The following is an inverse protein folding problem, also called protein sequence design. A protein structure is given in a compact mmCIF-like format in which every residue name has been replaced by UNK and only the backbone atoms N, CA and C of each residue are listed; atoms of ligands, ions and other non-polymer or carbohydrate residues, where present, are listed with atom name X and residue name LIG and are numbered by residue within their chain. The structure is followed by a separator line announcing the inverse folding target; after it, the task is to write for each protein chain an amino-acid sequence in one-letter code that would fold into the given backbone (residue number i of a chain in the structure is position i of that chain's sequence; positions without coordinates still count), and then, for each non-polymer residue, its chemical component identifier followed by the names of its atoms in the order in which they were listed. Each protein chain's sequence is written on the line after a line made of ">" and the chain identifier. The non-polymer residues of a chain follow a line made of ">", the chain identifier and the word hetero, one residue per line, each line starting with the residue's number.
data_IF_501354703301
#
_entry.id   IF_501354703301
#
_cell.length_a   1.000
_cell.length_b   1.000
_cell.length_c   1.000
_cell.angle_alpha   90.00
_cell.angle_beta   90.00
_cell.angle_gamma   90.00
#
_symmetry.space_group_name_H-M   'P 1'
#
loop_
_entity.id
_entity.type
_entity.pdbx_description
1 polymer ?
#
# COMPACT_ATOMS: atom_id res chain seq x y z
N UNK A 1 -9.14 55.18 -27.71
CA UNK A 1 -7.82 54.10 -27.61
C UNK A 1 -8.70 52.78 -26.86
N UNK A 2 -8.39 51.61 -27.63
CA UNK A 2 -8.78 50.24 -27.55
C UNK A 2 -7.59 49.66 -26.35
N UNK A 3 -8.50 49.23 -25.53
CA UNK A 3 -7.71 48.69 -24.22
C UNK A 3 -8.05 46.99 -24.80
N UNK A 4 -7.12 46.16 -25.10
CA UNK A 4 -7.66 44.90 -25.41
C UNK A 4 -7.55 43.93 -24.31
N UNK A 5 -8.47 43.61 -23.47
CA UNK A 5 -8.34 43.01 -21.95
C UNK A 5 -7.90 41.67 -22.76
N UNK A 6 -6.39 41.37 -22.40
CA UNK A 6 -5.92 39.79 -22.29
C UNK A 6 -6.49 38.89 -21.77
N UNK A 7 -6.90 37.47 -22.28
CA UNK A 7 -7.98 36.84 -21.55
C UNK A 7 -6.60 36.00 -21.35
N UNK A 8 -5.77 36.48 -20.12
CA UNK A 8 -4.62 35.30 -19.50
C UNK A 8 -4.79 33.59 -19.29
N UNK A 9 -5.28 33.08 -20.14
CA UNK A 9 -4.85 31.47 -20.25
C UNK A 9 -3.87 31.10 -19.35
N UNK A 10 -3.77 31.26 -18.24
CA UNK A 10 -2.74 30.76 -17.43
C UNK A 10 -1.76 29.10 -17.57
N UNK A 11 -1.36 29.31 -18.64
CA UNK A 11 -0.75 27.59 -19.03
C UNK A 11 0.19 27.06 -18.26
N UNK A 12 0.60 26.60 -16.71
CA UNK A 12 1.29 26.29 -16.29
C UNK A 12 2.28 25.00 -16.91
N UNK A 13 3.55 25.12 -17.62
CA UNK A 13 3.71 24.27 -18.07
C UNK A 13 4.93 23.13 -17.28
N UNK A 14 4.31 22.03 -16.71
CA UNK A 14 5.30 21.21 -15.89
C UNK A 14 5.34 19.82 -16.44
N UNK A 15 6.67 19.61 -16.72
CA UNK A 15 7.27 18.29 -17.32
C UNK A 15 6.97 17.05 -17.19
N UNK A 16 6.27 16.18 -17.20
CA UNK A 16 5.81 14.61 -16.73
C UNK A 16 5.51 13.56 -17.75
N UNK A 17 6.04 12.20 -17.40
CA UNK A 17 5.35 11.75 -18.71
C UNK A 17 4.97 10.28 -17.84
N UNK A 18 3.74 9.69 -18.02
CA UNK A 18 3.02 8.50 -17.16
C UNK A 18 3.05 6.98 -17.92
N UNK A 19 2.83 6.34 -17.37
CA UNK A 19 2.06 4.99 -18.02
C UNK A 19 0.83 5.18 -17.65
N UNK A 20 -0.13 5.00 -18.29
CA UNK A 20 -1.61 3.98 -17.77
C UNK A 20 -1.61 2.95 -19.36
N UNK A 21 -1.73 1.69 -18.78
CA UNK A 21 -2.13 0.68 -19.25
C UNK A 21 -1.53 -0.01 -20.48
N UNK A 22 -0.69 -0.94 -20.64
CA UNK A 22 -0.36 -2.14 -20.92
C UNK A 22 0.68 -1.44 -22.20
N UNK A 23 1.81 -1.33 -21.85
CA UNK A 23 3.45 -0.49 -22.72
C UNK A 23 4.17 -0.01 -21.68
N UNK A 24 4.83 -0.85 -20.95
CA UNK A 24 6.09 -0.19 -19.82
C UNK A 24 6.99 -0.21 -20.99
N UNK A 25 7.77 0.62 -20.92
CA UNK A 25 9.19 0.69 -21.75
C UNK A 25 9.75 0.23 -20.75
N UNK A 26 10.16 -1.35 -20.90
CA UNK A 26 11.34 -2.37 -19.93
C UNK A 26 12.05 -1.15 -19.76
N UNK A 27 12.43 -0.72 -18.17
CA UNK A 27 14.15 -0.86 -17.39
C UNK A 27 14.90 -2.11 -18.06
N UNK A 28 16.05 -0.88 -18.49
CA UNK A 28 16.61 -2.16 -19.45
C UNK A 28 17.05 -3.57 -18.96
N UNK A 29 16.63 -4.52 -19.43
CA UNK A 29 16.40 -6.01 -18.86
C UNK A 29 18.12 -6.37 -18.53
N UNK A 30 18.44 -6.37 -16.76
CA UNK A 30 19.34 -7.32 -16.07
C UNK A 30 19.29 -8.68 -16.41
N UNK A 31 20.12 -9.20 -17.05
CA UNK A 31 20.51 -10.44 -17.45
C UNK A 31 19.71 -11.67 -16.74
N UNK A 32 18.97 -11.97 -17.24
CA UNK A 32 17.97 -13.65 -16.86
C UNK A 32 17.11 -12.88 -15.41
N UNK A 33 15.92 -13.56 -15.45
CA UNK A 33 14.83 -13.22 -14.69
C UNK A 33 15.09 -13.86 -13.61
N UNK A 34 15.56 -13.19 -12.21
CA UNK A 34 15.88 -14.16 -10.93
C UNK A 34 15.46 -13.95 -9.78
N UNK A 35 13.53 -13.81 -10.53
CA UNK A 35 12.54 -14.41 -9.65
C UNK A 35 11.92 -15.01 -10.44
N UNK A 36 10.22 -15.36 -9.98
CA UNK A 36 9.45 -16.30 -10.83
C UNK A 36 8.31 -14.88 -11.38
N UNK A 37 7.84 -14.26 -9.95
CA UNK A 37 6.83 -13.11 -10.37
C UNK A 37 7.42 -11.39 -9.08
N UNK A 38 7.08 -10.82 -9.43
CA UNK A 38 7.33 -9.16 -8.37
C UNK A 38 6.23 -8.12 -8.90
N UNK A 39 5.68 -7.58 -8.32
CA UNK A 39 4.82 -6.34 -8.01
C UNK A 39 5.50 -5.20 -7.43
N UNK A 40 5.59 -3.94 -7.89
CA UNK A 40 5.75 -2.89 -7.23
C UNK A 40 4.52 -1.87 -7.39
N UNK A 41 4.03 -1.15 -6.20
CA UNK A 41 2.68 -0.10 -6.06
C UNK A 41 2.95 0.85 -5.18
N UNK A 42 1.96 1.33 -5.28
CA UNK A 42 2.20 2.30 -3.93
C UNK A 42 0.97 2.03 -2.62
N UNK A 43 0.68 2.30 -1.50
CA UNK A 43 0.18 1.85 -0.52
C UNK A 43 -1.51 1.82 -0.48
N UNK A 44 -1.62 2.99 -1.79
CA UNK A 44 -3.11 3.13 -2.06
C UNK A 44 -4.05 1.96 -3.34
N UNK A 45 -2.96 0.92 -4.05
CA UNK A 45 -3.43 -0.32 -4.78
C UNK A 45 -2.95 0.09 -6.15
N UNK A 46 -2.74 1.26 -6.07
CA UNK A 46 -1.78 2.05 -7.92
C UNK A 46 -0.55 0.93 -7.86
N UNK A 47 -0.62 -0.20 -8.85
CA UNK A 47 0.43 -1.09 -9.09
C UNK A 47 1.01 0.11 -10.21
N UNK A 48 2.50 -0.25 -10.15
CA UNK A 48 3.46 0.45 -10.86
C UNK A 48 4.16 -0.03 -11.93
N UNK A 49 4.66 -1.06 -10.71
CA UNK A 49 5.62 -2.08 -12.17
C UNK A 49 4.76 -3.32 -12.03
N UNK A 50 4.98 -4.69 -13.03
CA UNK A 50 5.11 -5.76 -12.11
C UNK A 50 4.95 -6.70 -13.34
N UNK A 51 5.85 -7.88 -13.09
CA UNK A 51 5.75 -9.00 -13.89
C UNK A 51 5.34 -10.00 -13.47
N UNK A 52 4.22 -10.98 -14.24
CA UNK A 52 3.73 -12.54 -13.94
C UNK A 52 2.70 -12.15 -12.56
N UNK A 53 2.49 -11.22 -12.14
CA UNK A 53 1.75 -10.59 -10.73
C UNK A 53 0.47 -11.82 -10.86
N UNK A 54 -0.09 -12.30 -11.56
CA UNK A 54 -1.44 -12.91 -11.27
C UNK A 54 -0.63 -14.63 -11.46
N UNK A 55 0.59 -15.29 -11.71
CA UNK A 55 1.07 -16.35 -11.10
C UNK A 55 1.09 -16.66 -9.87
N UNK A 56 0.64 -17.88 -9.95
CA UNK A 56 -0.04 -18.41 -8.50
C UNK A 56 1.52 -19.53 -7.99
N UNK A 57 2.34 -18.77 -7.15
CA UNK A 57 3.09 -19.40 -6.17
C UNK A 57 3.57 -19.95 -4.88
N UNK A 58 4.13 -20.83 -4.74
CA UNK A 58 4.36 -21.02 -3.30
C UNK A 58 4.69 -19.48 -2.54
N UNK A 59 4.16 -19.71 -1.25
CA UNK A 59 4.27 -18.34 -0.38
C UNK A 59 5.41 -18.83 0.60
N UNK A 60 5.75 -19.77 1.05
CA UNK A 60 6.53 -20.06 2.37
C UNK A 60 6.24 -19.43 3.32
N UNK A 61 7.29 -18.60 4.15
CA UNK A 61 6.38 -17.77 5.14
C UNK A 61 5.71 -16.15 5.31
N UNK A 62 5.22 -15.91 3.62
CA UNK A 62 4.74 -14.99 3.54
C UNK A 62 3.17 -15.66 4.43
N UNK A 63 3.04 -16.40 3.80
CA UNK A 63 1.83 -17.26 4.95
C UNK A 63 1.26 -16.49 6.03
N UNK A 64 2.55 -16.48 7.09
CA UNK A 64 2.53 -15.52 8.34
C UNK A 64 1.93 -14.35 8.68
N UNK A 65 2.06 -13.38 7.23
CA UNK A 65 1.66 -12.38 7.55
C UNK A 65 -0.22 -12.76 7.32
N UNK A 66 -1.08 -13.52 6.68
CA UNK A 66 -2.54 -14.11 7.29
C UNK A 66 -2.48 -14.14 8.65
N UNK A 67 -1.36 -15.23 9.13
CA UNK A 67 -1.52 -15.40 10.41
C UNK A 67 -1.75 -14.16 11.49
N UNK A 68 -0.49 -13.47 11.05
CA UNK A 68 -0.62 -12.63 12.02
C UNK A 68 -2.23 -11.51 11.96
N UNK A 69 -2.18 -11.27 10.71
CA UNK A 69 -3.62 -10.54 10.76
C UNK A 69 -4.76 -10.89 11.54
N UNK A 70 -5.66 -12.41 11.34
CA UNK A 70 -5.81 -12.91 12.02
C UNK A 70 -5.49 -12.69 13.62
N UNK A 71 -4.52 -12.89 13.72
CA UNK A 71 -4.16 -13.29 15.10
C UNK A 71 -4.49 -11.56 16.06
N UNK A 72 -3.90 -10.22 15.16
CA UNK A 72 -4.35 -8.88 15.92
C UNK A 72 -6.32 -9.03 15.59
N UNK A 73 -6.85 -9.44 14.67
CA UNK A 73 -8.39 -9.41 14.23
C UNK A 73 -8.53 -10.12 15.86
N UNK A 74 -8.20 -10.99 16.16
CA UNK A 74 -8.98 -12.04 17.21
C UNK A 74 -8.38 -11.31 18.60
N UNK A 75 -7.32 -10.27 18.92
CA UNK A 75 -6.58 -9.48 19.86
C UNK A 75 -7.64 -8.45 19.99
N UNK A 76 -7.96 -7.26 18.84
CA UNK A 76 -8.74 -6.66 18.42
C UNK A 76 -10.25 -6.51 19.47
N UNK A 77 -10.74 -7.68 18.72
CA UNK A 77 -12.33 -8.34 18.94
C UNK A 77 -12.32 -8.64 20.31
N UNK A 78 -10.86 -8.66 21.29
CA UNK A 78 -11.03 -9.07 22.63
C UNK A 78 -11.63 -10.53 23.01
N UNK A 79 -11.10 -11.41 21.47
CA UNK A 79 -11.38 -12.59 21.48
C UNK A 79 -10.27 -13.18 22.37
N UNK A 80 -8.94 -12.65 22.67
CA UNK A 80 -7.77 -12.65 22.84
C UNK A 80 -6.73 -11.81 23.68
N UNK A 81 -6.33 -11.77 24.63
CA UNK A 81 -5.07 -10.91 24.89
C UNK A 81 -3.78 -11.05 24.65
N UNK A 82 -2.72 -10.20 23.88
CA UNK A 82 -1.72 -9.85 24.13
C UNK A 82 -0.92 -10.40 25.02
N UNK A 83 -1.22 -10.59 26.56
CA UNK A 83 -0.58 -11.21 27.83
C UNK A 83 -1.25 -12.68 28.51
N UNK A 84 -2.56 -13.49 27.34
CA UNK A 84 -2.33 -14.93 27.24
C UNK A 84 -1.34 -15.68 27.19
N UNK A 85 -1.31 -16.14 27.84
CA UNK A 85 -0.03 -17.19 27.58
C UNK A 85 -0.68 -18.98 27.17
N UNK A 86 -0.06 -19.06 26.08
CA UNK A 86 -0.16 -19.91 25.12
C UNK A 86 1.30 -21.03 25.89
N UNK A 87 0.84 -22.44 26.15
CA UNK A 87 2.16 -23.40 26.31
C UNK A 87 2.63 -23.73 24.59
N UNK A 88 3.70 -23.62 25.29
CA UNK A 88 4.57 -24.70 23.76
C UNK A 88 4.31 -26.25 24.40
N UNK A 89 3.46 -27.12 23.54
CA UNK A 89 3.05 -28.26 23.19
C UNK A 89 4.74 -28.46 22.53
N UNK A 90 4.10 -29.87 22.59
CA UNK A 90 5.09 -31.38 21.65
C UNK A 90 4.90 -30.96 20.07
N UNK A 91 3.65 -30.85 20.09
CA UNK A 91 2.67 -31.02 18.24
C UNK A 91 3.72 -29.51 17.53
N UNK A 92 3.70 -28.18 18.36
CA UNK A 92 4.26 -26.48 17.50
C UNK A 92 5.93 -27.04 17.85
N UNK A 93 6.31 -27.57 19.05
CA UNK A 93 7.69 -27.71 18.72
C UNK A 93 8.58 -28.44 18.02
N UNK A 94 7.49 -29.86 17.32
CA UNK A 94 7.78 -30.71 16.53
C UNK A 94 7.95 -29.79 15.28
N UNK A 95 7.86 -28.82 14.98
CA UNK A 95 7.70 -28.43 12.99
C UNK A 95 8.99 -27.97 12.79
N UNK A 96 9.70 -28.29 11.99
CA UNK A 96 10.86 -27.94 11.39
C UNK A 96 11.19 -26.67 10.56
N UNK A 97 12.15 -26.02 9.97
CA UNK A 97 12.70 -25.18 9.78
C UNK A 97 12.64 -23.98 10.78
N UNK A 98 12.33 -22.76 10.62
CA UNK A 98 12.93 -21.04 11.37
C UNK A 98 12.08 -21.63 12.54
N UNK A 99 12.74 -21.89 13.63
CA UNK A 99 11.22 -22.04 14.92
C UNK A 99 12.35 -20.79 16.28
N UNK A 100 11.80 -20.94 17.44
CA UNK A 100 12.48 -20.18 18.67
C UNK A 100 12.82 -21.95 19.58
N UNK A 101 14.02 -22.14 19.89
CA UNK A 101 14.87 -23.16 20.63
C UNK A 101 13.86 -23.11 22.21
N UNK A 102 12.64 -23.71 22.48
CA UNK A 102 12.30 -23.76 23.66
C UNK A 102 11.51 -24.93 24.38
N UNK A 103 11.69 -25.01 25.48
CA UNK A 103 11.67 -26.45 25.86
C UNK A 103 9.66 -26.54 26.56
N UNK A 104 9.16 -27.35 25.36
CA UNK A 104 8.09 -28.33 25.60
C UNK A 104 7.27 -28.18 27.33
N UNK A 105 5.96 -27.47 27.14
CA UNK A 105 5.60 -26.99 29.09
C UNK A 105 5.58 -25.40 28.78
N UNK A 106 6.71 -24.37 27.79
CA UNK A 106 6.94 -23.34 28.15
C UNK A 106 5.89 -22.70 28.13
N UNK A 107 5.60 -21.80 28.60
CA UNK A 107 4.35 -20.76 28.28
C UNK A 107 5.00 -19.48 27.75
N UNK A 108 4.40 -19.05 26.90
CA UNK A 108 5.04 -17.84 26.02
C UNK A 108 3.48 -17.02 26.15
N UNK A 109 3.55 -15.84 25.94
CA UNK A 109 2.44 -14.39 25.36
C UNK A 109 2.31 -14.27 24.47
N UNK A 110 1.12 -13.68 23.77
CA UNK A 110 0.39 -14.29 22.61
C UNK A 110 1.72 -12.77 22.22
N UNK A 111 2.00 -12.01 22.36
CA UNK A 111 2.69 -10.75 22.35
C UNK A 111 4.14 -11.64 21.86
N UNK A 112 4.79 -12.25 22.82
CA UNK A 112 6.16 -13.11 22.37
C UNK A 112 5.60 -14.08 20.99
N UNK A 113 5.06 -14.71 21.20
CA UNK A 113 4.73 -15.35 19.82
C UNK A 113 4.60 -14.40 18.37
N UNK A 114 3.44 -13.40 18.94
CA UNK A 114 3.65 -12.56 17.69
C UNK A 114 5.43 -11.84 17.41
N UNK A 115 5.94 -11.51 18.24
CA UNK A 115 7.33 -11.56 18.21
C UNK A 115 8.43 -12.40 17.20
N UNK A 116 8.21 -13.60 17.77
CA UNK A 116 8.98 -14.71 17.16
C UNK A 116 8.50 -15.15 15.67
N UNK A 117 7.30 -14.88 15.71
CA UNK A 117 6.29 -15.07 14.05
C UNK A 117 7.08 -13.92 13.20
N UNK A 118 6.62 -12.97 13.61
CA UNK A 118 6.98 -11.58 12.50
C UNK A 118 8.25 -11.47 12.22
N UNK A 119 9.41 -11.25 13.38
CA UNK A 119 10.77 -11.58 13.24
C UNK A 119 11.29 -12.06 12.76
N UNK A 120 11.48 -13.21 13.43
CA UNK A 120 12.25 -14.63 13.50
C UNK A 120 11.65 -15.75 12.17
N UNK A 121 10.33 -15.19 12.22
CA UNK A 121 9.61 -16.21 11.29
C UNK A 121 9.17 -17.65 11.72
N UNK A 122 9.54 -17.39 13.38
CA UNK A 122 9.26 -19.11 14.10
C UNK A 122 7.74 -19.53 13.16
N UNK A 123 8.10 -20.63 12.96
CA UNK A 123 7.28 -21.97 12.72
C UNK A 123 6.18 -22.39 13.83
N UNK A 124 6.99 -22.50 14.60
CA UNK A 124 6.36 -23.00 16.12
C UNK A 124 5.76 -22.29 16.88
N UNK A 125 6.04 -20.72 16.58
CA UNK A 125 5.09 -19.93 17.47
C UNK A 125 3.71 -19.60 16.56
N UNK A 126 4.17 -19.24 15.57
CA UNK A 126 2.75 -19.48 14.66
C UNK A 126 2.02 -20.67 14.65
N UNK A 127 2.28 -21.71 14.85
CA UNK A 127 1.43 -22.65 14.17
C UNK A 127 0.68 -23.01 16.41
N UNK A 128 1.85 -22.24 17.43
CA UNK A 128 1.05 -22.39 18.90
C UNK A 128 0.22 -21.43 18.83
N UNK A 129 0.32 -19.61 18.17
CA UNK A 129 -0.96 -18.92 17.93
C UNK A 129 -2.07 -19.36 17.18
N UNK A 130 -1.93 -20.05 16.26
CA UNK A 130 -3.20 -20.36 15.23
C UNK A 130 -3.73 -21.94 16.20
N UNK A 131 -3.28 -22.52 16.93
CA UNK A 131 -3.77 -23.37 17.44
C UNK A 131 -4.20 -22.89 18.99
N UNK A 132 -4.02 -21.68 19.71
CA UNK A 132 -4.87 -21.33 20.73
C UNK A 132 -6.08 -20.57 20.01
N UNK A 133 -5.70 -20.15 19.07
CA UNK A 133 -6.60 -19.10 18.77
C UNK A 133 -7.93 -20.43 17.46
N UNK A 134 -7.49 -20.82 17.21
CA UNK A 134 -8.42 -22.14 16.53
C UNK A 134 -9.14 -22.87 17.50
N UNK A 135 -9.26 -22.95 19.55
CA UNK A 135 -10.04 -23.70 20.27
C UNK A 135 -8.65 -24.72 20.12
N UNK A 136 -7.92 -24.84 20.01
CA UNK A 136 -7.17 -26.64 20.47
C UNK A 136 -6.49 -26.81 19.18
N UNK A 137 -6.92 -26.53 17.80
CA UNK A 137 -6.99 -27.22 16.36
C UNK A 137 -6.48 -26.32 15.71
N UNK A 138 -5.27 -26.10 14.81
CA UNK A 138 -4.84 -25.39 13.68
C UNK A 138 -5.21 -25.30 12.72
N UNK A 139 -6.41 -26.25 12.29
CA UNK A 139 -7.61 -26.15 10.95
C UNK A 139 -8.51 -25.66 11.10
N UNK A 140 -8.96 -24.86 12.21
CA UNK A 140 -10.01 -24.40 12.36
C UNK A 140 -9.31 -23.00 11.97
N UNK A 141 -8.07 -22.46 12.72
CA UNK A 141 -7.16 -21.51 12.55
C UNK A 141 -7.09 -21.26 10.67
N UNK A 142 -7.05 -22.23 10.24
CA UNK A 142 -6.48 -22.16 8.76
C UNK A 142 -8.02 -21.96 7.59
N UNK A 143 -9.26 -21.91 8.40
CA UNK A 143 -10.97 -21.54 8.02
C UNK A 143 -10.76 -20.27 8.59
N UNK A 144 -9.94 -19.72 9.39
CA UNK A 144 -10.42 -17.96 9.70
C UNK A 144 -9.09 -17.79 8.42
N UNK A 145 -8.19 -17.90 8.67
CA UNK A 145 -7.42 -17.37 7.39
C UNK A 145 -7.87 -17.02 6.55
N UNK A 146 -8.75 -18.30 5.63
CA UNK A 146 -9.46 -18.91 4.73
C UNK A 146 -10.79 -17.30 4.10
N UNK A 147 -11.57 -17.40 5.07
CA UNK A 147 -12.26 -16.66 5.54
C UNK A 147 -12.28 -14.94 5.44
N UNK A 148 -10.96 -14.85 6.22
CA UNK A 148 -10.54 -13.55 6.10
C UNK A 148 -9.86 -13.37 4.68
N UNK A 149 -9.03 -14.50 4.45
CA UNK A 149 -8.82 -14.23 2.72
C UNK A 149 -9.91 -13.50 1.60
N UNK A 150 -11.12 -14.47 1.53
CA UNK A 150 -12.29 -14.08 1.24
C UNK A 150 -13.37 -12.73 1.50
N UNK A 151 -13.08 -12.03 2.95
CA UNK A 151 -13.37 -10.83 3.38
C UNK A 151 -12.35 -10.19 2.52
N UNK A 152 -11.17 -10.13 2.35
CA UNK A 152 -10.05 -9.10 1.43
C UNK A 152 -10.86 -9.40 0.25
N UNK A 153 -11.14 -9.97 -0.61
CA UNK A 153 -11.74 -10.25 -2.02
C UNK A 153 -10.43 -11.02 -2.53
N UNK A 154 -9.41 -11.84 -1.69
CA UNK A 154 -7.95 -12.45 -2.16
C UNK A 154 -8.32 -14.05 -2.68
N UNK A 155 -9.46 -14.71 -2.47
CA UNK A 155 -9.60 -15.85 -2.05
C UNK A 155 -9.09 -16.24 -3.49
N UNK A 156 -8.96 -15.83 -4.68
CA UNK A 156 -8.77 -16.22 -5.97
C UNK A 156 -7.39 -16.12 -6.11
N UNK A 157 -6.42 -14.88 -5.03
CA UNK A 157 -5.12 -14.76 -5.75
C UNK A 157 -4.70 -15.93 -4.79
N UNK A 158 -5.42 -16.23 -3.57
CA UNK A 158 -4.60 -16.92 -2.61
C UNK A 158 -5.36 -17.75 -1.55
N UNK A 159 -4.56 -19.03 -1.57
CA UNK A 159 -5.42 -20.30 -0.85
C UNK A 159 -4.21 -20.54 0.34
N UNK A 160 -4.73 -20.85 1.61
CA UNK A 160 -3.75 -21.17 2.83
C UNK A 160 -4.24 -22.65 3.14
N UNK A 161 -3.48 -23.66 3.59
CA UNK A 161 -3.46 -24.90 4.39
C UNK A 161 -3.10 -25.21 5.48
N UNK A 162 -1.70 -24.29 5.57
CA UNK A 162 -1.02 -24.13 7.08
C UNK A 162 -1.45 -22.94 7.69
N UNK A 163 -1.08 -22.46 8.52
CA UNK A 163 -0.38 -20.88 8.99
C UNK A 163 1.16 -20.77 9.25
N UNK A 164 1.89 -21.60 8.50
CA UNK A 164 3.08 -21.43 8.93
C UNK A 164 3.67 -21.69 7.32
N UNK A 165 3.72 -21.65 6.20
CA UNK A 165 4.00 -21.62 5.01
C UNK A 165 4.66 -22.91 4.87
N UNK A 166 4.95 -23.78 5.61
CA UNK A 166 5.82 -25.19 5.37
C UNK A 166 5.53 -25.95 4.24
N UNK A 167 6.14 -26.26 3.72
CA UNK A 167 6.01 -27.47 2.29
C UNK A 167 5.22 -28.95 2.86
N UNK A 168 4.63 -29.15 1.91
CA UNK A 168 3.47 -30.61 1.82
C UNK A 168 4.47 -31.17 2.60
N UNK A 169 6.08 -31.57 2.58
CA UNK A 169 6.79 -32.40 2.97
C UNK A 169 7.07 -32.81 4.39
N UNK A 170 6.97 -31.58 4.66
CA UNK A 170 6.87 -31.30 6.39
C UNK A 170 5.60 -31.44 7.18
N UNK A 171 4.05 -31.58 6.50
CA UNK A 171 3.08 -30.35 7.03
C UNK A 171 1.87 -31.84 6.38
N UNK A 172 1.64 -32.74 5.93
CA UNK A 172 1.42 -33.42 4.78
C UNK A 172 0.05 -32.61 4.50
N UNK A 173 0.16 -31.57 4.80
CA UNK A 173 -0.91 -30.57 3.76
C UNK A 173 -0.76 -30.09 2.68
N UNK A 174 -1.76 -29.51 1.60
CA UNK A 174 -1.47 -28.90 0.27
C UNK A 174 -0.04 -28.04 1.16
N UNK A 175 -0.01 -27.13 -0.32
CA UNK A 175 0.72 -26.28 -0.40
C UNK A 175 -0.02 -24.88 -0.11
N UNK A 176 0.71 -23.62 0.35
CA UNK A 176 0.23 -22.38 0.58
C UNK A 176 0.23 -21.73 -0.95
N UNK A 177 -0.66 -21.13 -1.37
CA UNK A 177 0.02 -20.41 -2.71
C UNK A 177 -0.70 -19.11 -2.60
N UNK A 178 0.14 -18.17 -3.64
CA UNK A 178 -0.83 -16.81 -3.78
C UNK A 178 0.20 -16.18 -5.18
N UNK A 179 -0.62 -15.32 -5.74
CA UNK A 179 -0.32 -14.58 -6.59
C UNK A 179 0.74 -13.36 -5.95
N UNK A 180 1.42 -12.26 -6.60
CA UNK A 180 2.27 -11.19 -6.70
C UNK A 180 1.30 -10.01 -6.14
N UNK A 181 0.59 -10.08 -6.71
CA UNK A 181 -0.98 -9.33 -6.77
C UNK A 181 -1.84 -9.35 -5.22
N UNK A 182 -1.72 -10.55 -5.33
CA UNK A 182 -2.57 -11.11 -3.77
C UNK A 182 -2.06 -10.88 -2.57
N UNK A 183 -0.73 -10.67 -2.67
CA UNK A 183 0.76 -10.41 -1.94
C UNK A 183 0.70 -9.25 -1.18
N UNK A 184 0.73 -8.20 -2.70
CA UNK A 184 0.40 -6.25 -2.50
C UNK A 184 -0.72 -6.62 -2.04
N UNK A 185 -2.13 -6.95 -2.27
CA UNK A 185 -2.92 -6.58 -1.31
C UNK A 185 -2.94 -6.88 -0.21
N UNK A 186 -2.53 -7.57 0.46
CA UNK A 186 -2.28 -8.78 1.63
C UNK A 186 -1.35 -7.81 2.46
N UNK A 187 -0.09 -7.13 1.21
CA UNK A 187 0.45 -6.28 2.41
C UNK A 187 -0.13 -4.92 2.72
N UNK A 188 -0.65 -4.29 1.54
CA UNK A 188 -1.75 -2.87 1.81
C UNK A 188 -2.59 -3.23 2.59
N UNK A 189 -3.42 -4.43 3.41
CA UNK A 189 -4.17 -4.26 4.63
C UNK A 189 -3.08 -4.72 5.53
N UNK A 190 -1.75 -5.25 5.76
CA UNK A 190 -1.29 -4.99 7.00
C UNK A 190 -0.35 -3.89 7.41
N UNK A 191 -0.34 -2.84 6.44
CA UNK A 191 0.25 -1.71 6.86
C UNK A 191 -1.17 -0.63 7.90
N UNK A 192 -2.08 -1.39 7.79
CA UNK A 192 -3.45 -0.85 8.37
C UNK A 192 -2.96 -1.36 10.33
N UNK A 193 -2.15 -3.01 10.01
CA UNK A 193 -2.26 -3.05 11.52
C UNK A 193 -0.76 -2.15 12.21
N UNK A 194 -0.98 -1.34 12.53
CA UNK A 194 0.13 -0.34 13.14
C UNK A 194 1.11 -1.14 14.01
N UNK A 195 0.27 -2.04 14.77
CA UNK A 195 1.24 -3.04 15.99
C UNK A 195 2.17 -3.97 15.33
N UNK A 196 1.08 -4.59 14.39
CA UNK A 196 2.15 -5.40 13.54
C UNK A 196 3.74 -4.91 12.43
N UNK A 197 3.27 -3.80 12.17
CA UNK A 197 4.38 -3.07 11.51
C UNK A 197 5.28 -2.78 12.22
N UNK A 198 5.11 -1.73 13.61
CA UNK A 198 5.81 -2.11 14.91
C UNK A 198 6.97 -2.69 14.88
N UNK A 199 6.21 -4.10 15.08
CA UNK A 199 6.74 -4.85 15.46
C UNK A 199 7.92 -5.77 14.35
N UNK A 200 7.19 -5.53 12.64
CA UNK A 200 7.69 -6.03 12.10
C UNK A 200 9.03 -5.40 11.44
N UNK A 201 9.38 -4.41 11.62
CA UNK A 201 10.12 -3.33 11.28
C UNK A 201 11.31 -3.24 12.33
N UNK A 202 10.97 -3.78 13.40
CA UNK A 202 12.21 -4.50 14.70
C UNK A 202 13.27 -5.16 14.07
N UNK A 203 14.24 -4.53 13.82
CA UNK A 203 15.42 -5.25 13.54
C UNK A 203 16.29 -6.79 14.69
N UNK A 204 15.83 -6.55 15.41
CA UNK A 204 15.75 -7.28 16.70
C UNK A 204 15.02 -7.72 17.70
N UNK A 205 14.86 -8.78 18.79
CA UNK A 205 13.54 -8.89 19.45
C UNK A 205 13.95 -9.77 20.24
N UNK A 206 13.67 -9.73 21.34
CA UNK A 206 13.89 -10.64 22.75
C UNK A 206 12.56 -11.47 23.53
N UNK A 207 12.61 -12.27 23.92
CA UNK A 207 11.39 -12.77 24.84
C UNK A 207 11.87 -13.35 25.66
N UNK A 208 10.91 -13.72 27.15
CA UNK A 208 11.53 -14.58 28.04
C UNK A 208 12.30 -13.80 28.77
N UNK A 209 11.57 -12.82 29.33
CA UNK A 209 12.74 -11.68 29.48
C UNK A 209 14.30 -11.49 29.66
N UNK A 210 14.31 -11.34 28.39
CA UNK A 210 15.82 -11.60 27.40
C UNK A 210 16.50 -13.01 27.44
N UNK A 211 16.05 -13.79 28.07
CA UNK A 211 16.31 -15.42 27.77
C UNK A 211 16.37 -15.94 26.54
N UNK A 212 15.83 -15.39 25.69
CA UNK A 212 16.06 -16.03 24.16
C UNK A 212 15.81 -14.42 23.18
N UNK A 213 17.23 -14.35 22.15
CA UNK A 213 17.44 -13.44 21.59
C UNK A 213 16.87 -13.76 19.50
N UNK A 214 16.60 -12.60 18.97
CA UNK A 214 16.68 -12.98 17.69
C UNK A 214 16.64 -12.20 16.63
N UNK A 215 17.39 -12.14 15.63
CA UNK A 215 17.95 -11.07 14.56
C UNK A 215 16.44 -11.04 13.64
N UNK A 216 15.85 -9.95 12.64
CA UNK A 216 14.96 -9.81 11.79
C UNK A 216 15.48 -10.84 10.50
N UNK A 217 14.60 -11.87 9.85
CA UNK A 217 14.76 -12.45 8.75
C UNK A 217 15.08 -11.48 7.55
N UNK A 218 14.32 -10.14 7.71
CA UNK A 218 14.69 -9.14 6.60
C UNK A 218 15.86 -8.04 6.74
N UNK A 219 17.04 -8.64 6.18
CA UNK A 219 17.80 -8.10 6.18
C UNK A 219 18.00 -6.59 5.91
N UNK A 220 17.10 -6.23 4.95
CA UNK A 220 17.00 -4.92 4.05
C UNK A 220 16.26 -3.72 5.16
N UNK A 221 15.86 -4.31 5.88
CA UNK A 221 15.51 -3.27 7.62
C UNK A 221 16.18 -1.93 7.56
N UNK A 222 15.74 -0.68 7.11
CA UNK A 222 16.52 0.55 7.39
C UNK A 222 17.57 1.05 6.09
N UNK A 223 17.50 0.13 5.29
CA UNK A 223 17.95 0.33 4.21
C UNK A 223 17.05 1.16 2.82
N UNK A 224 16.76 2.00 1.81
CA UNK A 224 16.33 2.65 1.13
C UNK A 224 14.66 3.01 1.86
N UNK A 225 14.91 3.57 3.21
CA UNK A 225 13.56 3.63 4.12
C UNK A 225 12.79 2.80 3.97
N UNK A 226 13.24 1.12 3.98
CA UNK A 226 12.29 -0.04 4.53
C UNK A 226 11.84 -0.41 5.71
N UNK A 227 10.68 -0.33 6.08
CA UNK A 227 10.41 -0.64 7.35
C UNK A 227 10.01 -1.89 7.57
N UNK A 228 9.45 -2.78 6.65
CA UNK A 228 8.55 -4.12 7.15
C UNK A 228 9.04 -5.05 5.42
N UNK A 229 8.21 -5.84 5.35
CA UNK A 229 7.11 -6.72 5.95
C UNK A 229 7.17 -8.17 6.47
N UNK A 230 7.37 -9.00 5.81
CA UNK A 230 8.01 -10.26 5.45
C UNK A 230 8.56 -11.17 4.66
N UNK A 231 9.52 -12.18 5.20
CA UNK A 231 10.76 -12.81 4.17
C UNK A 231 9.58 -14.08 4.21
N UNK A 232 10.03 -15.39 2.84
CA UNK A 232 9.50 -16.46 3.15
C UNK A 232 10.70 -17.29 2.13
N UNK A 233 11.12 -18.65 2.47
CA UNK A 233 11.82 -19.50 1.83
C UNK A 233 11.46 -20.52 2.25
N UNK A 234 11.85 -21.62 0.86
CA UNK A 234 11.65 -23.24 1.33
C UNK A 234 12.04 -23.65 -0.44
N UNK A 235 12.98 -24.48 -0.61
CA UNK A 235 13.17 -24.93 -1.49
C UNK A 235 12.16 -25.30 -3.07
N UNK A 236 10.66 -25.42 -2.70
CA UNK A 236 10.01 -24.94 -3.95
C UNK A 236 9.54 -23.45 -3.97
N UNK A 237 9.71 -22.90 -3.13
CA UNK A 237 9.33 -21.65 -3.00
C UNK A 237 10.36 -20.58 -3.84
N UNK A 238 11.60 -21.09 -3.56
CA UNK A 238 12.88 -20.16 -3.73
C UNK A 238 12.54 -19.05 -2.48
N UNK A 239 12.71 -17.98 -2.69
CA UNK A 239 13.59 -16.64 -2.40
C UNK A 239 12.44 -15.75 -2.07
N UNK A 240 11.24 -15.23 -0.80
CA UNK A 240 10.02 -14.49 -1.23
C UNK A 240 10.68 -13.48 -0.15
N UNK A 241 10.02 -12.34 -0.96
CA UNK A 241 9.91 -11.10 0.83
C UNK A 241 8.87 -10.35 -0.18
N UNK A 242 7.94 -9.41 1.10
CA UNK A 242 7.20 -8.42 0.72
C UNK A 242 7.62 -7.29 1.60
N UNK A 243 8.25 -6.14 1.05
CA UNK A 243 8.55 -5.04 1.83
C UNK A 243 7.10 -3.85 1.81
N UNK A 244 7.81 -2.45 2.73
CA UNK A 244 7.02 -1.55 2.53
C UNK A 244 8.22 -0.64 2.77
N UNK A 245 8.69 0.38 2.13
CA UNK A 245 9.66 1.40 2.01
C UNK A 245 8.83 3.08 1.69
N UNK A 246 9.51 3.77 2.48
CA UNK A 246 8.58 5.13 1.87
C UNK A 246 10.24 6.12 2.44
N UNK A 247 10.22 6.86 1.33
CA UNK A 247 11.30 7.79 1.36
C UNK A 247 10.69 9.70 0.85
N UNK A 248 11.03 10.77 1.57
CA UNK A 248 10.24 11.67 1.25
C UNK A 248 9.04 11.84 1.34
N UNK A 249 7.80 10.96 1.66
CA UNK A 249 6.60 11.29 1.64
C UNK A 249 5.84 10.12 0.65
N UNK A 250 6.90 9.36 -0.10
CA UNK A 250 6.66 8.77 -0.95
C UNK A 250 6.45 7.02 -0.31
N UNK A 251 5.41 6.30 -0.18
CA UNK A 251 5.53 5.16 0.29
C UNK A 251 5.28 4.09 -0.94
N UNK A 252 5.84 3.11 -0.99
CA UNK A 252 5.89 1.88 -1.54
C UNK A 252 5.38 -0.07 -1.38
N UNK A 253 4.82 -0.39 -1.72
CA UNK A 253 4.77 -2.02 -1.64
C UNK A 253 5.52 -2.42 -2.44
N UNK A 254 6.88 -3.58 -2.09
CA UNK A 254 7.08 -4.18 -3.51
C UNK A 254 7.08 -5.65 -2.77
N UNK A 255 7.00 -6.42 -3.66
CA UNK A 255 6.46 -7.98 -3.56
C UNK A 255 7.69 -8.65 -4.21
N UNK A 256 8.22 -9.41 -4.39
CA UNK A 256 9.23 -10.29 -5.08
C UNK A 256 8.98 -11.67 -4.88
N UNK A 257 8.70 -13.25 -5.69
CA UNK A 257 8.38 -13.88 -5.40
C UNK A 257 9.24 -15.11 -5.97
N UNK A 258 9.95 -15.95 -5.59
CA UNK A 258 10.85 -17.07 -6.13
C UNK A 258 12.28 -16.95 -6.91
N UNK A 259 12.60 -16.23 -5.78
CA UNK A 259 14.31 -15.67 -6.49
C UNK A 259 14.89 -17.34 -6.28
N UNK A 260 15.96 -16.90 -6.76
CA UNK A 260 17.20 -18.61 -6.42
C UNK A 260 17.67 -18.54 -5.48
N UNK A 261 17.95 -17.56 -4.66
CA UNK A 261 18.61 -17.40 -3.34
C UNK A 261 18.80 -16.00 -2.91
N UNK A 262 18.81 -15.74 -1.49
CA UNK A 262 18.74 -14.61 -0.40
C UNK A 262 19.36 -13.18 -1.18
N UNK A 263 20.59 -13.73 -1.82
CA UNK A 263 21.34 -12.28 -2.01
C UNK A 263 20.93 -11.78 -3.92
N UNK A 264 20.43 -12.24 -4.36
CA UNK A 264 19.67 -12.00 -5.83
C UNK A 264 19.06 -11.29 -5.40
N UNK A 265 17.79 -11.84 -4.25
CA UNK A 265 16.28 -11.33 -3.97
C UNK A 265 16.67 -10.33 -3.45
N UNK A 266 17.43 -9.73 -2.26
CA UNK A 266 17.49 -8.31 -1.68
C UNK A 266 18.32 -7.64 -2.83
N UNK A 267 19.62 -7.78 -3.22
CA UNK A 267 20.11 -7.24 -4.37
C UNK A 267 18.39 -6.40 -5.94
N UNK A 268 17.99 -7.61 -5.63
CA UNK A 268 17.19 -6.94 -6.56
C UNK A 268 16.41 -5.82 -6.17
N UNK A 269 15.67 -6.19 -4.97
CA UNK A 269 14.83 -5.33 -4.11
C UNK A 269 15.81 -3.85 -3.89
N UNK A 270 16.84 -3.58 -3.31
CA UNK A 270 17.33 -2.96 -3.28
C UNK A 270 17.72 -2.02 -4.49
N UNK A 271 18.27 -1.92 -5.63
CA UNK A 271 18.41 -1.53 -7.01
C UNK A 271 16.89 -1.10 -7.44
N UNK A 272 16.35 -1.86 -7.49
CA UNK A 272 14.56 -1.57 -7.99
C UNK A 272 13.77 -0.25 -6.98
N UNK A 273 14.08 -0.38 -6.19
CA UNK A 273 13.72 0.68 -4.59
C UNK A 273 14.52 2.27 -5.07
N UNK A 274 16.10 1.82 -5.07
CA UNK A 274 16.45 2.90 -5.26
C UNK A 274 16.55 3.19 -6.78
N UNK A 275 16.44 3.00 -7.54
CA UNK A 275 15.83 3.19 -8.93
C UNK A 275 14.71 3.69 -9.12
N UNK A 276 13.49 3.50 -8.16
CA UNK A 276 11.77 4.06 -7.99
C UNK A 276 12.31 5.30 -7.53
N UNK A 277 13.31 5.63 -6.33
CA UNK A 277 13.11 6.87 -5.75
C UNK A 277 14.09 7.85 -6.39
N UNK A 278 14.81 7.27 -7.29
CA UNK A 278 16.09 8.71 -8.21
C UNK A 278 14.86 8.60 -9.28
N UNK A 279 13.82 8.37 -9.73
CA UNK A 279 12.99 8.22 -10.96
C UNK A 279 11.47 9.17 -10.66
N UNK A 280 11.16 8.62 -9.39
CA UNK A 280 9.97 8.53 -9.27
C UNK A 280 9.50 10.06 -8.09
N UNK A 281 8.52 10.81 -8.06
CA UNK A 281 8.44 11.62 -7.09
C UNK A 281 6.73 11.42 -6.67
N UNK A 282 6.38 11.84 -5.68
CA UNK A 282 4.99 11.93 -4.91
C UNK A 282 4.88 13.93 -5.12
N UNK A 283 3.79 14.04 -5.98
CA UNK A 283 2.90 15.69 -5.31
C UNK A 283 1.93 15.31 -5.29
N UNK A 284 1.35 16.23 -4.55
CA UNK A 284 -0.09 17.38 -4.94
C UNK A 284 0.05 18.07 -6.00
N UNK A 285 -0.36 17.47 -7.20
CA UNK A 285 -0.49 18.65 -8.13
C UNK A 285 -1.98 19.48 -8.44
N UNK A 286 -2.57 19.23 -7.35
CA UNK A 286 -4.23 20.11 -7.62
C UNK A 286 -4.40 20.38 -5.85
N UNK A 287 -4.40 21.03 -5.25
CA UNK A 287 -5.16 20.77 -3.43
C UNK A 287 -6.68 21.73 -3.36
N UNK A 288 -7.73 21.09 -3.50
CA UNK A 288 -9.22 21.72 -3.23
C UNK A 288 -9.07 23.01 -2.56
N UNK A 289 -8.18 23.20 -2.02
CA UNK A 289 -8.06 24.39 -1.37
C UNK A 289 -7.44 25.34 -1.50
N UNK A 290 -6.49 25.66 -2.68
CA UNK A 290 -5.58 26.64 -3.32
C UNK A 290 -6.36 26.39 -4.70
N UNK A 291 -6.70 28.32 -4.95
CA UNK A 291 -7.56 28.40 -6.26
C UNK A 291 -6.62 28.01 -7.44
N UNK A 292 -7.23 27.69 -8.48
CA UNK A 292 -6.45 27.36 -9.96
C UNK A 292 -6.42 28.49 -10.83
N UNK A 293 -7.11 29.44 -10.70
CA UNK A 293 -7.35 30.47 -11.43
C UNK A 293 -8.70 31.27 -10.35
N UNK A 294 -8.87 32.56 -11.47
CA UNK A 294 -9.80 33.88 -11.31
C UNK A 294 -10.55 33.85 -12.51
N UNK A 295 -12.05 33.92 -12.53
CA UNK A 295 -13.28 34.44 -13.76
C UNK A 295 -13.57 35.80 -13.53
N UNK A 296 -13.81 36.50 -14.53
CA UNK A 296 -15.05 37.66 -14.07
C UNK A 296 -16.23 37.18 -14.38
N UNK A 297 -17.61 37.90 -13.21
CA UNK A 297 -18.29 37.77 -13.06
C UNK A 297 -19.43 38.71 -13.84
N UNK A 298 -20.13 38.86 -14.15
CA UNK A 298 -21.90 39.68 -14.11
C UNK A 298 -22.48 39.72 -13.46
N UNK A 299 -22.97 40.86 -13.31
CA UNK A 299 -23.49 41.72 -12.09
C UNK A 299 -23.53 41.29 -11.08
N UNK A 300 -22.57 40.47 -10.37
CA UNK A 300 -22.04 40.24 -8.99
C UNK A 300 -21.80 41.03 -8.19
N UNK A 301 -21.93 41.40 -7.59
CA UNK A 301 -21.36 42.34 -5.79
C UNK A 301 -19.97 42.56 -5.92
N UNK A 302 -19.07 41.05 -6.50
CA UNK A 302 -17.86 41.11 -6.52
C UNK A 302 -17.52 41.16 -8.21
N UNK A 303 -16.49 41.77 -8.79
CA UNK A 303 -15.94 41.63 -10.03
C UNK A 303 -15.50 40.19 -10.46
N UNK A 304 -14.89 39.62 -9.46
CA UNK A 304 -14.36 37.87 -9.86
C UNK A 304 -14.38 36.91 -9.08
N UNK A 305 -14.60 36.10 -9.34
CA UNK A 305 -14.32 34.34 -8.71
C UNK A 305 -13.21 33.75 -8.57
N UNK A 306 -12.44 33.55 -7.22
CA UNK A 306 -11.66 32.35 -7.31
C UNK A 306 -12.37 30.45 -7.93
N UNK A 307 -11.58 30.17 -8.49
CA UNK A 307 -11.53 28.80 -9.45
C UNK A 307 -10.90 27.89 -8.36
N UNK A 308 -11.65 26.78 -7.89
CA UNK A 308 -11.18 25.78 -7.38
C UNK A 308 -11.49 24.85 -7.42
N UNK A 309 -11.09 23.58 -7.60
CA UNK A 309 -10.64 22.17 -8.60
C UNK A 309 -11.38 21.78 -6.90
N UNK A 310 -12.68 20.82 -7.37
CA UNK A 310 -13.37 20.27 -6.52
C UNK A 310 -12.97 18.93 -5.50
N UNK A 311 -11.53 18.32 -5.98
CA UNK A 311 -11.14 17.14 -5.28
C UNK A 311 -9.10 17.72 -5.10
N UNK A 312 -8.73 16.88 -4.13
CA UNK A 312 -7.48 16.86 -4.32
C UNK A 312 -6.68 15.79 -5.32
N UNK A 313 -5.48 16.27 -5.98
CA UNK A 313 -5.33 15.29 -6.67
C UNK A 313 -4.02 14.93 -6.84
N UNK A 314 -3.67 13.95 -5.97
CA UNK A 314 -2.22 13.33 -5.94
C UNK A 314 -1.55 12.26 -6.86
N UNK A 315 -0.66 12.32 -6.98
CA UNK A 315 0.42 11.05 -7.95
C UNK A 315 1.70 11.03 -7.67
N UNK A 316 1.95 9.84 -7.98
CA UNK A 316 3.65 9.65 -8.11
C UNK A 316 3.48 9.47 -9.36
N UNK A 317 4.80 9.46 -9.82
CA UNK A 317 4.95 9.89 -11.59
C UNK A 317 6.50 10.74 -11.54
N UNK A 318 7.40 9.79 -13.13
CA UNK A 318 8.54 10.40 -13.06
C UNK A 318 9.26 11.77 -12.98
N UNK A 319 10.13 12.25 -12.74
CA UNK A 319 10.58 14.09 -11.73
C UNK A 319 10.26 14.50 -13.86
N UNK A 320 10.97 13.52 -14.75
CA UNK A 320 11.37 14.38 -15.56
C UNK A 320 9.81 14.70 -16.76
N UNK A 321 8.64 14.03 -16.53
CA UNK A 321 7.56 13.70 -17.40
C UNK A 321 6.28 15.67 -17.12
N UNK A 322 5.55 15.82 -17.92
CA UNK A 322 4.79 17.17 -18.21
C UNK A 322 3.57 17.19 -17.42
N UNK A 323 3.48 17.71 -16.62
CA UNK A 323 2.01 17.84 -16.32
C UNK A 323 1.54 19.63 -17.27
N UNK A 324 0.23 19.15 -17.48
CA UNK A 324 -0.93 20.98 -18.56
C UNK A 324 -2.17 20.67 -17.71
N UNK A 325 -2.19 21.38 -16.98
CA UNK A 325 -3.62 22.07 -16.53
C UNK A 325 -4.20 22.49 -17.32
N UNK A 326 -5.66 21.81 -18.23
CA UNK A 326 -6.76 22.71 -18.90
C UNK A 326 -7.49 22.70 -17.95
N UNK A 327 -7.97 24.63 -18.42
CA UNK A 327 -9.41 25.21 -17.74
C UNK A 327 -10.19 25.43 -18.43
N UNK A 328 -11.89 25.07 -18.94
CA UNK A 328 -12.51 24.88 -19.47
C UNK A 328 -13.59 25.86 -18.89
N UNK A 329 -13.22 26.91 -18.26
CA UNK A 329 -14.33 27.82 -17.58
C UNK A 329 -15.43 28.44 -18.66
N UNK A 330 -16.90 28.38 -17.98
CA UNK A 330 -18.24 28.52 -18.08
C UNK A 330 -18.07 30.28 -19.14
N UNK A 331 -18.38 30.37 -20.07
CA UNK A 331 -18.09 32.02 -21.16
C UNK A 331 -18.83 32.94 -20.03
N UNK A 332 -20.13 32.76 -19.33
CA UNK A 332 -20.64 33.69 -18.99
C UNK A 332 -21.22 33.67 -17.56
N UNK A 333 -20.25 34.02 -16.47
CA UNK A 333 -20.47 33.50 -14.94
C UNK A 333 -21.55 34.73 -14.39
N UNK A 334 -22.56 34.55 -14.14
CA UNK A 334 -23.76 35.82 -13.68
C UNK A 334 -23.77 35.29 -12.06
N UNK A 335 -24.07 36.27 -11.32
CA UNK A 335 -24.56 36.61 -10.46
C UNK A 335 -25.65 36.27 -10.11
N UNK A 336 -26.43 35.71 -8.61
CA UNK A 336 -26.05 34.93 -7.89
C UNK A 336 -25.13 33.88 -8.13
N UNK A 337 -23.97 33.46 -7.94
CA UNK A 337 -23.20 32.69 -7.17
C UNK A 337 -23.17 31.88 -5.94
N UNK A 338 -22.96 30.34 -5.89
CA UNK A 338 -23.66 29.79 -4.60
C UNK A 338 -22.14 29.16 -4.31
N UNK A 339 -21.81 28.64 -2.79
CA UNK A 339 -20.95 28.13 -2.43
C UNK A 339 -21.26 26.89 -3.30
N UNK A 340 -19.83 25.89 -3.85
CA UNK A 340 -19.99 24.30 -4.85
C UNK A 340 -20.72 24.66 -6.16
N UNK A 341 -21.03 25.81 -6.32
CA UNK A 341 -21.48 26.38 -7.67
C UNK A 341 -20.62 25.55 -8.81
N UNK A 342 -20.76 25.10 -9.90
CA UNK A 342 -19.89 24.24 -10.86
C UNK A 342 -19.95 25.79 -11.83
N UNK A 343 -18.35 26.35 -12.05
CA UNK A 343 -17.85 27.50 -12.69
C UNK A 343 -17.04 26.69 -13.95
N UNK A 344 -17.14 25.48 -14.27
CA UNK A 344 -16.30 24.93 -15.51
C UNK A 344 -16.07 23.85 -14.51
N UNK A 345 -15.31 22.90 -16.01
CA UNK A 345 -14.42 22.17 -15.64
C UNK A 345 -13.31 21.91 -15.62
N UNK A 346 -12.23 21.42 -15.30
CA UNK A 346 -10.73 20.74 -15.69
C UNK A 346 -10.44 20.09 -16.13
N UNK A 347 -9.03 19.37 -17.02
CA UNK A 347 -8.61 18.16 -16.83
C UNK A 347 -6.76 18.18 -16.87
N UNK A 348 -6.29 17.35 -16.57
CA UNK A 348 -5.16 17.09 -15.51
C UNK A 348 -4.63 16.41 -16.68
N UNK A 349 -3.40 16.71 -17.82
CA UNK A 349 -2.45 16.36 -18.50
C UNK A 349 -1.37 15.49 -17.97
N UNK A 350 -0.93 14.33 -18.48
CA UNK A 350 0.40 13.92 -18.44
C UNK A 350 0.95 13.43 -19.88
N UNK A 351 1.98 14.14 -20.40
CA UNK A 351 2.45 13.97 -21.38
C UNK A 351 1.70 13.71 -22.51
N UNK A 352 0.52 15.45 -22.64
CA UNK A 352 -0.41 14.87 -23.38
C UNK A 352 -1.99 13.78 -22.83
N UNK A 353 -1.43 12.70 -22.41
CA UNK A 353 -2.65 11.88 -21.51
C UNK A 353 -3.47 12.70 -20.41
N UNK A 354 -4.57 12.60 -20.30
CA UNK A 354 -5.50 12.81 -19.21
C UNK A 354 -5.74 12.15 -18.27
N UNK A 355 -5.08 12.34 -17.32
CA UNK A 355 -4.74 11.72 -15.63
C UNK A 355 -5.85 11.85 -14.99
N UNK A 356 -6.98 13.15 -14.93
CA UNK A 356 -7.60 13.47 -14.14
C UNK A 356 -8.96 14.70 -14.95
N UNK A 357 -9.49 14.10 -14.55
CA UNK A 357 -10.57 15.18 -14.93
C UNK A 357 -11.52 15.86 -13.54
N UNK A 358 -11.89 16.88 -13.29
CA UNK A 358 -12.75 17.88 -12.29
C UNK A 358 -13.63 18.77 -13.15
N UNK A 359 -14.47 19.04 -11.76
CA UNK A 359 -15.32 20.01 -11.56
C UNK A 359 -14.49 21.41 -11.31
N UNK A 360 -14.68 23.13 -12.10
CA UNK A 360 -14.11 24.02 -11.20
C UNK A 360 -15.28 24.35 -10.26
N UNK A 361 -15.46 25.06 -9.36
CA UNK A 361 -16.66 25.15 -8.10
C UNK A 361 -15.89 26.62 -7.40
N UNK A 362 -16.95 27.75 -7.03
CA UNK A 362 -16.95 28.57 -6.13
C UNK A 362 -17.03 28.08 -4.57
N UNK A 363 -16.03 28.59 -3.94
CA UNK A 363 -15.65 28.21 -2.57
C UNK A 363 -16.98 29.66 -1.75
N UNK A 364 -17.35 30.21 -2.21
CA UNK A 364 -17.92 31.71 -1.94
C UNK A 364 -19.55 31.72 -2.66
N UNK A 365 -20.32 32.59 -1.51
CA UNK A 365 -21.35 32.85 -2.10
C UNK A 365 -20.90 34.14 -2.47
N UNK A 366 -21.55 34.78 -3.73
CA UNK A 366 -21.65 35.84 -4.41
C UNK A 366 -22.54 36.61 -4.41
N UNK A 367 -23.64 37.72 -4.09
CA UNK A 367 -24.51 37.92 -4.54
C UNK A 367 -24.81 38.91 -6.09
N UNK A 368 -26.10 39.09 -6.39
CA UNK A 368 -26.15 40.12 -7.25
C UNK A 368 -25.73 41.25 -7.04
N UNK A 369 -25.26 42.39 -7.57
CA UNK A 369 -25.14 43.46 -7.18
C UNK A 369 -26.15 44.62 -7.42
N UNK A 370 -26.41 45.19 -6.62
CA UNK A 370 -27.94 46.09 -6.80
C UNK A 370 -27.32 47.62 -7.61
N UNK A 371 -28.35 47.88 -8.63
CA UNK A 371 -28.28 48.77 -9.02
C UNK A 371 -29.38 49.97 -8.64
N UNK A 372 -28.98 51.44 -8.35
CA UNK A 372 -30.07 52.15 -7.90
C UNK A 372 -31.40 52.34 -8.74
N UNK A 373 -31.50 51.66 -9.73
CA UNK A 373 -32.21 51.64 -10.67
C UNK A 373 -33.01 50.80 -10.30
N UNK A 374 -32.81 49.58 -9.34
CA UNK A 374 -33.89 48.52 -8.43
C UNK A 374 -34.34 49.11 -7.54
N UNK A 375 -33.91 50.20 -7.18
CA UNK A 375 -34.76 50.32 -5.46
C UNK A 375 -36.01 51.08 -5.75
N UNK A 376 -36.03 51.57 -6.89
CA UNK A 376 -37.35 52.68 -7.64
C UNK A 376 -38.55 51.61 -8.35
N UNK A 377 -38.57 50.43 -8.10
CA UNK A 377 -39.44 49.70 -8.79
C UNK A 377 -39.99 48.75 -7.48
N UNK A 378 -40.86 49.20 -6.53
CA UNK A 378 -41.08 48.73 -4.85
C UNK A 378 -41.88 50.40 -4.80
#
# INVERSE_FOLDING_TARGET
>A
MKIYLLNMLLIFFLNLNVIVGKEVEAIEKVDSPQYKSYILGDENGHVLFGENIEKKNPLASLTKMMTLLVTFDAINSGTISKTDLVPMDKESNSLGGSRIWIKTGTKLTVEELIKATAIHSANNAAYALAKYIGGGNADNFVKMMNEKSKELGLDQEISYYTPTGLPPSMTGKKMDVGTAEGIYKLSEEALKYKNYIEIASQKKAEILNGKIKFNNRNKLLGKEGIYGIKTGHHDAAGFNIAIASEVKNLSIIYVVLGSPNEVTRDKKVENDIREFYTEFKYERILNKDIPIGVSKIINGEDRFVELYPDKNIEKIYKKDGKIKLILEVNEKIKAPIKEMDTLGHFKLLLNNKIISEGKIISKNNIGKRIWFSDLYDI
#
